data_IF_294334033042
#
_entry.id   IF_294334033042
#
_cell.length_a   1.000
_cell.length_b   1.000
_cell.length_c   1.000
_cell.angle_alpha   90.00
_cell.angle_beta   90.00
_cell.angle_gamma   90.00
#
_symmetry.space_group_name_H-M   'P 1'
#
loop_
_entity.id
_entity.type
_entity.pdbx_description
1 polymer ?
#
# COMPACT_ATOMS: atom_id res chain seq x y z
N UNK A 1 -6.60 22.83 19.05
CA UNK A 1 -7.66 21.87 18.88
C UNK A 1 -7.49 20.66 18.80
N UNK A 2 -8.77 20.68 19.01
CA UNK A 2 -8.71 18.70 18.98
C UNK A 2 -8.46 18.72 17.59
N UNK A 3 -8.65 19.69 16.45
CA UNK A 3 -8.64 19.16 15.38
C UNK A 3 -7.48 19.25 14.75
N UNK A 4 -6.52 19.53 15.34
CA UNK A 4 -4.89 19.21 15.01
C UNK A 4 -4.82 18.26 15.57
N UNK A 5 -5.00 17.51 16.95
CA UNK A 5 -4.80 16.21 17.08
C UNK A 5 -5.38 15.20 16.02
N UNK A 6 -6.59 15.38 15.85
CA UNK A 6 -6.97 14.26 14.57
C UNK A 6 -5.99 14.27 13.63
N UNK A 7 -5.84 15.24 13.05
CA UNK A 7 -4.83 15.47 11.60
C UNK A 7 -3.61 14.57 11.92
N UNK A 8 -3.21 14.29 13.15
CA UNK A 8 -2.01 13.48 13.35
C UNK A 8 -2.48 12.43 13.89
N UNK A 9 -3.60 11.80 13.47
CA UNK A 9 -3.45 10.49 13.24
C UNK A 9 -3.11 10.17 12.62
N UNK A 10 -1.92 8.61 12.59
CA UNK A 10 -1.47 7.78 11.43
C UNK A 10 -2.64 7.04 11.26
N UNK A 11 -2.42 6.13 10.04
CA UNK A 11 -3.57 5.38 9.39
C UNK A 11 -3.44 3.93 9.71
N UNK A 12 -3.72 2.70 10.04
CA UNK A 12 -3.15 1.88 10.56
C UNK A 12 -2.33 1.22 9.05
N UNK A 13 -2.47 1.17 7.89
CA UNK A 13 -1.72 0.86 7.21
C UNK A 13 -0.67 1.03 7.12
N UNK A 14 -0.69 2.81 7.17
CA UNK A 14 0.43 3.75 7.45
C UNK A 14 1.91 3.67 8.35
N UNK A 15 1.26 2.74 9.72
CA UNK A 15 1.75 2.53 10.85
C UNK A 15 2.17 0.79 10.31
N UNK A 16 1.63 0.06 9.53
CA UNK A 16 2.24 -1.03 9.82
C UNK A 16 3.11 -1.18 8.45
N UNK A 17 3.19 -0.45 7.66
CA UNK A 17 4.42 -0.08 6.66
C UNK A 17 5.15 0.33 7.56
N UNK A 18 5.15 1.35 8.49
CA UNK A 18 6.17 1.65 8.59
C UNK A 18 7.33 1.20 9.94
N UNK A 19 6.45 -0.15 10.39
CA UNK A 19 7.33 -1.26 11.04
C UNK A 19 7.97 -2.16 10.21
N UNK A 20 7.52 -2.10 9.03
CA UNK A 20 8.17 -2.78 8.35
C UNK A 20 9.49 -2.01 7.18
N UNK A 21 9.58 -1.08 7.56
CA UNK A 21 10.59 0.05 6.95
C UNK A 21 10.98 1.41 6.74
N UNK A 22 9.17 1.31 6.09
CA UNK A 22 8.95 2.11 4.84
C UNK A 22 8.40 3.04 5.74
N UNK A 23 8.93 4.27 4.28
CA UNK A 23 8.95 5.63 4.63
C UNK A 23 7.73 6.25 3.35
N UNK A 24 6.58 6.94 3.81
CA UNK A 24 5.20 7.33 2.77
C UNK A 24 5.54 8.49 2.09
N UNK A 25 5.10 8.69 0.95
CA UNK A 25 4.87 10.27 1.11
C UNK A 25 3.39 9.88 -0.13
N UNK A 26 2.99 11.35 -0.23
CA UNK A 26 1.95 11.09 -1.38
C UNK A 26 2.03 12.37 -2.27
N UNK A 27 1.18 12.23 -3.34
CA UNK A 27 1.70 13.20 -4.20
C UNK A 27 0.64 14.27 -4.45
N UNK A 28 0.83 15.66 -4.49
CA UNK A 28 -0.02 16.70 -4.34
C UNK A 28 -1.49 16.89 -3.87
N UNK A 29 -2.40 15.82 -5.30
CA UNK A 29 -3.93 15.95 -4.84
C UNK A 29 -4.31 14.42 -4.00
N UNK A 30 -3.02 13.84 -3.61
CA UNK A 30 -3.62 12.28 -3.35
C UNK A 30 -4.07 11.34 -4.42
N UNK A 31 -3.47 11.53 -5.42
CA UNK A 31 -4.16 10.27 -6.01
C UNK A 31 -3.09 9.34 -6.28
N UNK A 32 -1.94 9.69 -5.96
CA UNK A 32 -0.80 8.54 -5.63
C UNK A 32 -0.30 8.39 -4.13
N UNK A 33 -0.07 6.94 -3.72
CA UNK A 33 0.31 7.07 -2.33
C UNK A 33 1.81 6.27 -2.48
N UNK A 34 3.10 6.24 -2.37
CA UNK A 34 4.13 5.96 -2.03
C UNK A 34 4.77 5.81 -0.94
N UNK A 35 5.04 3.97 -0.69
CA UNK A 35 5.73 4.01 0.00
C UNK A 35 7.32 3.53 -0.54
N UNK A 36 7.87 3.64 0.36
CA UNK A 36 9.63 3.51 -0.11
C UNK A 36 10.88 3.32 1.12
N UNK A 37 12.01 2.82 0.79
CA UNK A 37 12.71 2.68 1.39
C UNK A 37 13.81 3.23 1.33
N UNK A 38 14.70 3.87 2.14
CA UNK A 38 15.90 4.23 1.71
C UNK A 38 17.18 3.73 2.29
N UNK A 39 18.20 3.25 1.41
CA UNK A 39 19.11 3.08 1.65
C UNK A 39 20.57 3.48 1.57
N UNK A 40 21.61 4.41 2.15
CA UNK A 40 22.48 5.43 1.71
C UNK A 40 21.95 6.01 1.24
N UNK A 41 21.12 6.48 1.14
CA UNK A 41 20.55 7.85 0.25
C UNK A 41 20.04 7.30 -0.70
N UNK A 42 19.41 6.49 -0.98
CA UNK A 42 18.77 5.76 -2.25
C UNK A 42 17.55 5.40 -1.79
N UNK A 43 16.19 5.27 -3.00
CA UNK A 43 15.12 5.03 -2.89
C UNK A 43 15.14 3.33 -3.12
N UNK A 44 14.63 2.32 -2.36
CA UNK A 44 14.50 1.09 -2.75
C UNK A 44 13.25 0.80 -2.62
N UNK A 45 12.78 -0.49 -3.40
CA UNK A 45 11.42 -1.32 -2.99
C UNK A 45 10.59 -0.73 -2.96
N UNK A 46 10.27 0.09 -3.67
CA UNK A 46 8.70 1.09 -3.51
C UNK A 46 7.89 0.29 -4.12
N UNK A 47 7.01 1.05 -3.48
CA UNK A 47 5.21 0.15 -3.69
C UNK A 47 4.05 1.60 -3.95
N UNK A 48 3.80 1.52 -4.80
CA UNK A 48 2.80 2.82 -5.33
C UNK A 48 1.12 2.25 -5.52
N UNK A 49 0.73 3.03 -4.85
CA UNK A 49 -1.07 2.68 -4.77
C UNK A 49 -1.52 4.03 -6.02
N UNK A 50 -2.23 3.49 -6.79
CA UNK A 50 -2.70 4.64 -8.12
C UNK A 50 -3.93 4.62 -7.86
N UNK A 51 -4.55 5.45 -7.14
CA UNK A 51 -6.03 5.63 -6.56
C UNK A 51 -7.03 5.11 -8.19
N UNK A 52 -6.79 6.09 -9.13
CA UNK A 52 -7.71 6.22 -9.86
C UNK A 52 -7.94 4.94 -11.18
N UNK A 53 -6.67 4.57 -11.36
CA UNK A 53 -6.85 3.07 -11.56
C UNK A 53 -6.77 2.06 -11.28
N UNK A 54 -6.76 1.94 -9.50
CA UNK A 54 -6.90 0.91 -8.49
C UNK A 54 -5.78 0.08 -8.77
N UNK A 55 -4.23 0.60 -9.29
CA UNK A 55 -3.26 -0.41 -9.37
C UNK A 55 -2.29 -0.34 -8.39
N UNK A 56 -1.61 -1.40 -7.97
CA UNK A 56 -0.71 -1.41 -7.43
C UNK A 56 0.96 -1.53 -7.79
N UNK A 57 1.76 -0.74 -8.03
CA UNK A 57 2.77 -0.76 -8.79
C UNK A 57 3.86 -1.21 -7.30
N UNK A 58 4.63 -2.58 -7.93
CA UNK A 58 6.29 -2.81 -7.38
C UNK A 58 7.34 -2.13 -8.12
N UNK A 59 8.18 -1.42 -7.12
CA UNK A 59 9.30 -0.74 -8.33
C UNK A 59 10.70 -1.74 -7.29
N UNK A 60 11.64 -2.54 -8.00
CA UNK A 60 12.47 -2.70 -7.09
C UNK A 60 13.18 -1.46 -7.64
N UNK A 61 15.00 -1.47 -7.15
CA UNK A 61 15.74 -0.19 -7.18
C UNK A 61 16.41 -1.41 -8.51
N UNK A 62 17.09 -0.80 -9.73
CA UNK A 62 17.70 -0.90 -10.98
C UNK A 62 19.02 -1.66 -10.34
N UNK A 63 19.47 -0.91 -9.42
CA UNK A 63 20.99 -1.78 -9.44
C UNK A 63 21.42 -2.78 -8.90
N UNK A 64 20.11 -3.63 -8.53
CA UNK A 64 20.50 -4.65 -8.00
C UNK A 64 20.49 -5.96 -9.12
N UNK A 65 20.17 -5.84 -10.13
CA UNK A 65 20.15 -6.36 -10.91
C UNK A 65 19.12 -6.99 -10.70
N UNK A 66 18.44 -8.19 -11.70
CA UNK A 66 17.43 -9.03 -11.60
C UNK A 66 17.39 -9.98 -10.29
N UNK A 67 16.30 -9.65 -9.42
CA UNK A 67 16.34 -10.39 -8.83
C UNK A 67 14.90 -10.96 -8.28
N UNK A 68 14.41 -11.43 -7.03
CA UNK A 68 13.03 -12.20 -7.31
C UNK A 68 12.47 -11.28 -6.26
N UNK A 69 11.36 -10.74 -6.69
CA UNK A 69 10.77 -9.98 -5.05
C UNK A 69 9.98 -10.92 -4.62
N UNK A 70 10.29 -10.27 -3.60
CA UNK A 70 9.58 -11.83 -2.17
C UNK A 70 8.51 -10.42 -1.56
N UNK A 71 7.54 -10.68 -1.10
CA UNK A 71 6.56 -10.50 -0.35
C UNK A 71 6.28 -11.47 0.61
N UNK A 72 7.00 -11.49 2.12
CA UNK A 72 6.28 -12.03 3.37
C UNK A 72 4.42 -11.35 3.51
N UNK A 73 4.08 -12.39 4.48
CA UNK A 73 2.95 -12.05 5.11
C UNK A 73 2.51 -11.05 5.43
N UNK A 74 3.78 -10.05 6.29
CA UNK A 74 3.50 -9.10 6.86
C UNK A 74 3.12 -7.81 5.87
N UNK A 75 3.81 -8.05 4.68
CA UNK A 75 4.06 -6.62 3.72
C UNK A 75 2.44 -6.97 2.98
N UNK A 76 2.07 -8.11 2.48
CA UNK A 76 0.83 -8.14 2.11
C UNK A 76 0.04 -7.89 2.84
N UNK A 77 -0.18 -8.05 4.66
CA UNK A 77 -1.20 -7.60 5.19
C UNK A 77 -1.21 -6.01 5.18
N UNK A 78 -0.57 -5.43 5.12
CA UNK A 78 0.10 -4.02 5.12
C UNK A 78 -0.52 -3.71 4.00
N UNK A 79 -0.38 -4.24 2.90
CA UNK A 79 -0.84 -3.92 1.62
C UNK A 79 -2.32 -3.76 1.34
N UNK A 80 -2.93 -5.17 1.79
CA UNK A 80 -3.77 -5.19 2.21
C UNK A 80 -5.02 -3.84 2.97
N UNK A 81 -4.05 -3.43 3.90
CA UNK A 81 -5.10 -2.79 4.66
C UNK A 81 -5.37 -1.24 4.16
N UNK A 82 -3.96 -0.73 3.29
CA UNK A 82 -3.89 0.45 1.77
C UNK A 82 -5.05 0.06 1.61
N UNK A 83 -5.05 -0.84 0.40
CA UNK A 83 -6.48 -1.13 -0.03
C UNK A 83 -7.86 -1.11 0.60
N UNK A 84 -7.87 -1.61 1.78
CA UNK A 84 -9.00 -0.88 2.47
C UNK A 84 -9.54 0.26 2.39
N UNK A 85 -8.28 1.01 3.06
CA UNK A 85 -8.47 2.15 3.51
C UNK A 85 -8.56 2.99 2.36
N UNK A 86 -8.76 2.55 1.46
CA UNK A 86 -9.04 3.50 -0.40
C UNK A 86 -10.00 3.16 -0.44
N UNK A 87 -10.84 2.29 0.03
CA UNK A 87 -12.22 1.99 -0.33
C UNK A 87 -12.14 0.56 -1.56
N UNK A 88 -11.24 0.06 -1.84
CA UNK A 88 -11.05 -1.13 -2.38
C UNK A 88 -11.29 -2.31 -2.00
N UNK A 89 -12.59 -2.61 -2.32
CA UNK A 89 -13.16 -3.61 -1.26
C UNK A 89 -12.92 -4.95 -2.13
N UNK A 90 -13.03 -6.14 -1.41
CA UNK A 90 -12.36 -7.26 -2.11
C UNK A 90 -13.40 -8.15 -1.42
N UNK A 91 -14.29 -7.74 -0.88
CA UNK A 91 -15.46 -8.77 -0.37
C UNK A 91 -16.40 -8.64 -1.26
N UNK A 92 -17.02 -7.94 -1.84
CA UNK A 92 -17.78 -7.85 -3.46
C UNK A 92 -17.35 -9.42 -4.18
N UNK A 93 -16.32 -9.09 -4.65
CA UNK A 93 -16.29 -9.94 -5.49
C UNK A 93 -16.74 -11.39 -4.78
N UNK A 94 -16.56 -11.81 -3.77
CA UNK A 94 -17.72 -12.67 -2.96
C UNK A 94 -19.08 -13.05 -2.84
N UNK A 95 -19.39 -11.74 -2.89
CA UNK A 95 -20.52 -11.75 -3.59
C UNK A 95 -21.41 -12.22 -4.40
N UNK A 96 -20.61 -11.87 -5.31
CA UNK A 96 -20.75 -12.06 -6.55
C UNK A 96 -20.72 -13.86 -7.35
N UNK A 97 -19.78 -14.28 -6.09
CA UNK A 97 -19.62 -15.58 -6.79
C UNK A 97 -20.61 -16.56 -6.04
N UNK A 98 -21.19 -15.46 -4.85
CA UNK A 98 -22.40 -17.23 -4.39
C UNK A 98 -23.68 -16.87 -4.97
N UNK A 99 -23.91 -15.99 -5.79
CA UNK A 99 -24.63 -15.60 -7.01
C UNK A 99 -24.68 -17.02 -7.57
N UNK A 100 -23.54 -17.22 -8.32
CA UNK A 100 -23.65 -18.23 -8.95
C UNK A 100 -23.51 -19.60 -8.30
N UNK A 101 -23.68 -19.48 -7.59
CA UNK A 101 -23.69 -20.81 -7.29
C UNK A 101 -24.46 -22.02 -7.22
N UNK A 102 -24.56 -21.33 -7.91
CA UNK A 102 -24.46 -22.24 -7.89
C UNK A 102 -24.71 -22.74 -8.24
N UNK A 103 -24.91 -23.11 -8.03
CA UNK A 103 -24.80 -22.86 -8.19
C UNK A 103 -24.43 -24.19 -8.57
#
# INVERSE_FOLDING_TARGET
MTNGALNNVISQAEMMFGLLGYNRRENKNGSVIVYYKIKDGVEFDDITFCKASKKIIFYQGSNYGPSEYRMDYRLLKAILFQCNELGWHFGEIKKEEDDDNVD
#
